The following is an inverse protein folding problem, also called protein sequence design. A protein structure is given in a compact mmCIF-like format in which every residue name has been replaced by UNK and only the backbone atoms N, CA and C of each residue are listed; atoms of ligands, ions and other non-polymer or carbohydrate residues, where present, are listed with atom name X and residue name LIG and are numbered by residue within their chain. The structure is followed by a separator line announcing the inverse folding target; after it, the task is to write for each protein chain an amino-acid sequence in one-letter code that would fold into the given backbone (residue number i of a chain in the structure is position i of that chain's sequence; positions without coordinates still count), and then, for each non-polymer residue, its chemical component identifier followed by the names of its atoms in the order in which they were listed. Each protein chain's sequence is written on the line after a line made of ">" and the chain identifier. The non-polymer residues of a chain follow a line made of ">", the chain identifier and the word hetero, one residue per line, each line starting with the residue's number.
data_IF_639970164356
#
_entry.id   IF_639970164356
#
_cell.length_a   1.000
_cell.length_b   1.000
_cell.length_c   1.000
_cell.angle_alpha   90.00
_cell.angle_beta   90.00
_cell.angle_gamma   90.00
#
_symmetry.space_group_name_H-M   'P 1'
#
loop_
_entity.id
_entity.type
_entity.pdbx_description
1 polymer ?
#
# COMPACT_ATOMS: atom_id res chain seq x y z
N UNK A 1 23.47 -34.51 12.04
CA UNK A 1 23.23 -35.01 10.17
C UNK A 1 22.01 -35.00 10.21
N UNK A 2 21.46 -33.09 9.75
CA UNK A 2 20.27 -32.94 9.08
C UNK A 2 20.27 -33.02 7.85
N UNK A 3 19.13 -34.23 7.36
CA UNK A 3 18.77 -34.15 6.31
C UNK A 3 18.28 -33.23 5.10
N UNK A 4 19.37 -32.64 4.35
CA UNK A 4 19.42 -32.24 3.21
C UNK A 4 18.43 -32.22 2.18
N UNK A 5 17.45 -32.78 2.02
CA UNK A 5 16.30 -32.69 1.11
C UNK A 5 16.16 -31.21 -0.09
N UNK A 6 17.36 -31.45 -1.19
CA UNK A 6 17.61 -30.99 -2.57
C UNK A 6 16.35 -31.19 -2.85
N UNK A 7 15.34 -30.20 -2.52
CA UNK A 7 14.24 -29.94 -2.98
C UNK A 7 13.80 -30.19 -4.75
N UNK A 8 12.23 -30.59 -4.58
CA UNK A 8 12.32 -31.23 -5.88
C UNK A 8 12.91 -30.00 -7.28
N UNK A 9 12.30 -30.41 -8.56
CA UNK A 9 12.88 -29.47 -9.40
C UNK A 9 11.75 -28.73 -9.72
N UNK A 10 10.69 -29.37 -9.60
CA UNK A 10 9.23 -28.11 -9.51
C UNK A 10 9.36 -27.27 -7.99
N UNK A 11 10.35 -27.46 -6.93
CA UNK A 11 10.51 -26.60 -5.53
C UNK A 11 11.22 -25.48 -5.96
N UNK A 12 12.53 -25.85 -6.98
CA UNK A 12 13.50 -24.44 -7.60
C UNK A 12 13.10 -24.26 -8.27
N UNK A 13 12.46 -24.15 -9.43
CA UNK A 13 11.39 -23.58 -10.24
C UNK A 13 10.74 -22.75 -9.57
N UNK A 14 9.89 -22.85 -8.91
CA UNK A 14 9.16 -21.93 -7.95
C UNK A 14 9.70 -20.66 -6.94
N UNK A 15 11.43 -21.86 -6.69
CA UNK A 15 11.82 -20.55 -5.85
C UNK A 15 12.84 -19.50 -6.77
N UNK A 16 12.46 -19.93 -7.91
CA UNK A 16 13.21 -18.56 -8.57
C UNK A 16 12.44 -17.46 -9.50
N UNK A 17 11.05 -18.55 -9.54
CA UNK A 17 10.19 -17.52 -10.50
C UNK A 17 9.36 -16.97 -9.49
N UNK A 18 9.10 -17.09 -8.35
CA UNK A 18 8.28 -16.44 -7.31
C UNK A 18 9.33 -16.18 -6.14
N UNK A 19 10.41 -16.71 -5.99
CA UNK A 19 11.00 -16.40 -4.31
C UNK A 19 11.55 -14.75 -4.26
N UNK A 20 12.32 -14.17 -5.77
CA UNK A 20 12.59 -12.80 -5.31
C UNK A 20 13.94 -12.43 -4.73
N UNK A 21 14.17 -13.86 -3.97
CA UNK A 21 15.70 -13.05 -3.07
C UNK A 21 16.95 -13.73 -3.46
N UNK A 22 16.71 -14.82 -4.07
CA UNK A 22 17.94 -15.73 -4.91
C UNK A 22 18.92 -14.85 -5.74
N UNK A 23 20.07 -15.02 -6.21
CA UNK A 23 20.59 -14.35 -7.02
C UNK A 23 20.17 -15.11 -8.68
N UNK A 24 19.78 -16.11 -8.79
CA UNK A 24 18.63 -17.03 -9.89
C UNK A 24 17.65 -15.83 -10.61
N UNK A 25 17.21 -16.18 -9.11
CA UNK A 25 15.63 -15.32 -9.22
C UNK A 25 15.61 -13.94 -9.53
N UNK A 26 16.60 -13.02 -8.99
CA UNK A 26 17.07 -11.97 -9.42
C UNK A 26 17.73 -11.69 -11.26
N UNK A 27 18.43 -12.33 -11.36
CA UNK A 27 19.41 -12.46 -12.93
C UNK A 27 18.08 -12.62 -13.60
N UNK A 28 17.17 -13.75 -13.47
CA UNK A 28 15.68 -14.05 -14.06
C UNK A 28 14.71 -12.82 -14.34
N UNK A 29 14.58 -12.46 -13.44
CA UNK A 29 13.54 -11.00 -13.18
C UNK A 29 14.50 -10.09 -14.26
N UNK A 30 15.63 -10.23 -13.67
CA UNK A 30 16.31 -8.86 -14.65
C UNK A 30 15.88 -9.10 -16.81
N UNK A 31 16.40 -10.75 -16.95
CA UNK A 31 16.61 -10.92 -18.12
C UNK A 31 15.05 -10.86 -18.55
N UNK A 32 13.83 -11.33 -17.84
CA UNK A 32 12.80 -11.35 -17.96
C UNK A 32 12.15 -9.96 -18.73
N UNK A 33 12.40 -9.02 -18.33
CA UNK A 33 12.09 -7.77 -17.97
C UNK A 33 12.83 -6.82 -18.87
N UNK A 34 13.75 -7.26 -19.47
CA UNK A 34 14.52 -6.68 -20.54
C UNK A 34 13.93 -7.98 -21.84
N UNK A 35 13.44 -8.93 -21.82
CA UNK A 35 12.62 -8.99 -22.86
C UNK A 35 11.47 -8.58 -22.84
N UNK A 36 10.98 -8.12 -21.98
CA UNK A 36 9.58 -7.36 -21.96
C UNK A 36 9.27 -6.20 -22.91
N UNK A 37 10.69 -5.30 -22.07
CA UNK A 37 10.78 -4.10 -22.97
C UNK A 37 11.28 -3.93 -24.39
N UNK A 38 12.30 -5.16 -24.70
CA UNK A 38 12.83 -5.38 -26.13
C UNK A 38 10.86 -6.08 -27.18
N UNK A 39 10.28 -6.60 -26.08
CA UNK A 39 8.86 -6.92 -27.02
C UNK A 39 8.35 -5.96 -27.24
N UNK A 40 8.08 -5.06 -26.36
CA UNK A 40 7.19 -3.83 -26.39
C UNK A 40 8.11 -2.76 -27.84
N UNK A 41 9.27 -2.67 -27.47
CA UNK A 41 9.63 -1.82 -28.23
C UNK A 41 9.87 -2.75 -29.98
N UNK A 42 9.32 -4.38 -29.99
CA UNK A 42 8.86 -4.66 -31.30
C UNK A 42 8.15 -3.88 -31.67
N UNK A 43 7.40 -3.89 -30.96
CA UNK A 43 5.91 -3.69 -31.23
C UNK A 43 5.40 -2.44 -32.02
N UNK A 44 6.51 -1.20 -30.90
CA UNK A 44 6.21 0.18 -31.66
C UNK A 44 7.26 0.64 -32.94
N UNK A 45 8.24 -0.41 -32.90
CA UNK A 45 9.03 -0.10 -34.63
C UNK A 45 7.84 -0.83 -35.28
N UNK A 46 7.38 -1.64 -35.36
CA UNK A 46 6.32 -2.35 -36.07
C UNK A 46 5.17 -1.57 -36.30
N UNK A 47 5.02 -0.91 -35.68
CA UNK A 47 3.75 -0.12 -35.95
C UNK A 47 3.72 1.55 -36.85
N UNK A 48 5.19 1.55 -36.80
CA UNK A 48 5.61 3.37 -37.41
C UNK A 48 5.84 2.42 -38.97
N UNK A 49 6.33 0.96 -39.58
CA UNK A 49 6.58 0.35 -40.38
C UNK A 49 5.15 0.40 -41.35
N UNK A 50 5.32 0.62 -43.04
CA UNK A 50 4.22 0.21 -43.89
C UNK A 50 3.77 -1.73 -43.99
N UNK A 51 2.95 -1.87 -43.85
CA UNK A 51 2.60 -2.85 -44.07
C UNK A 51 3.82 -4.07 -45.27
N UNK A 52 4.27 -3.55 -46.27
CA UNK A 52 5.04 -4.01 -47.45
C UNK A 52 6.84 -3.89 -46.66
N UNK A 53 6.85 -3.59 -46.02
CA UNK A 53 8.75 -3.17 -45.88
C UNK A 53 8.75 -4.64 -45.15
N UNK A 54 10.06 -4.92 -45.96
CA UNK A 54 10.93 -5.99 -45.50
C UNK A 54 11.21 -6.44 -43.67
N UNK A 55 10.87 -5.08 -43.20
CA UNK A 55 11.11 -5.03 -42.08
C UNK A 55 10.06 -5.66 -41.71
N UNK A 56 8.74 -6.03 -41.82
CA UNK A 56 7.62 -6.04 -40.66
C UNK A 56 7.52 -7.53 -40.78
N UNK A 57 8.40 -8.26 -41.64
CA UNK A 57 8.35 -9.64 -41.43
C UNK A 57 9.15 -9.77 -40.60
N UNK A 58 10.34 -9.26 -40.48
CA UNK A 58 11.69 -9.91 -40.00
C UNK A 58 10.72 -9.68 -38.38
N UNK A 59 10.28 -8.62 -37.37
CA UNK A 59 9.99 -7.88 -36.90
C UNK A 59 8.74 -8.98 -36.19
N UNK A 60 8.21 -9.49 -37.20
CA UNK A 60 7.14 -10.51 -36.80
C UNK A 60 7.36 -11.94 -36.27
N UNK A 61 8.77 -12.32 -37.21
CA UNK A 61 9.96 -13.80 -36.58
C UNK A 61 10.36 -13.16 -35.32
N UNK A 62 10.63 -11.92 -34.82
CA UNK A 62 11.19 -11.77 -33.36
C UNK A 62 10.05 -11.21 -32.28
N UNK A 63 8.76 -11.21 -32.77
CA UNK A 63 7.35 -11.10 -31.93
C UNK A 63 7.56 -13.14 -31.64
N UNK A 64 7.08 -13.74 -32.54
CA UNK A 64 6.65 -14.76 -32.55
C UNK A 64 7.92 -15.38 -31.57
N UNK A 65 9.24 -15.09 -32.01
CA UNK A 65 10.14 -15.92 -30.24
C UNK A 65 10.03 -15.19 -29.03
N UNK A 66 9.87 -13.89 -28.92
CA UNK A 66 9.24 -13.08 -27.60
C UNK A 66 7.76 -14.07 -26.92
N UNK A 67 6.69 -13.96 -27.74
CA UNK A 67 5.64 -14.98 -27.71
C UNK A 67 5.67 -16.58 -27.08
N UNK A 68 6.87 -17.08 -27.84
CA UNK A 68 7.35 -18.93 -27.70
C UNK A 68 8.12 -18.55 -25.98
N UNK A 69 9.18 -17.34 -25.88
CA UNK A 69 9.65 -17.36 -24.60
C UNK A 69 8.45 -16.93 -23.36
N UNK A 70 7.81 -15.66 -23.50
CA UNK A 70 6.80 -15.99 -22.88
C UNK A 70 5.89 -17.08 -22.53
N UNK A 71 5.64 -17.75 -23.39
CA UNK A 71 4.51 -18.92 -23.47
C UNK A 71 5.11 -20.13 -22.45
N UNK A 72 6.50 -20.38 -22.98
CA UNK A 72 7.27 -21.34 -22.19
C UNK A 72 7.34 -20.95 -20.61
N UNK A 73 7.50 -20.00 -20.46
CA UNK A 73 7.72 -19.23 -18.51
C UNK A 73 6.52 -19.12 -18.38
N UNK A 74 5.26 -18.73 -18.93
CA UNK A 74 3.71 -19.21 -18.31
C UNK A 74 3.25 -20.37 -18.69
N UNK A 75 4.11 -21.72 -19.00
CA UNK A 75 3.55 -22.86 -19.16
C UNK A 75 4.59 -22.90 -17.57
N UNK A 76 5.43 -22.93 -17.20
CA UNK A 76 6.67 -23.38 -16.44
C UNK A 76 6.03 -22.83 -14.89
N UNK A 77 5.50 -21.34 -15.16
CA UNK A 77 4.79 -21.37 -14.02
C UNK A 77 3.32 -21.82 -13.27
N UNK A 78 2.19 -21.88 -14.32
CA UNK A 78 1.53 -22.92 -13.74
C UNK A 78 1.90 -24.36 -13.37
N UNK A 79 3.00 -25.16 -13.92
CA UNK A 79 3.42 -26.31 -13.91
C UNK A 79 3.80 -26.11 -12.06
N UNK A 80 5.09 -24.81 -12.12
CA UNK A 80 5.41 -24.95 -10.28
C UNK A 80 4.35 -24.20 -9.04
N UNK A 81 3.36 -23.72 -10.10
CA UNK A 81 2.51 -22.88 -8.90
C UNK A 81 2.16 -24.21 -7.86
N UNK A 82 1.84 -24.18 -6.59
CA UNK A 82 0.91 -25.22 -5.88
C UNK A 82 -0.36 -25.69 -6.20
N UNK A 83 -1.18 -24.16 -6.91
CA UNK A 83 -2.31 -24.50 -7.05
C UNK A 83 -2.70 -23.56 -8.55
N UNK A 84 -2.57 -24.51 -9.69
CA UNK A 84 -1.71 -23.82 -10.68
C UNK A 84 -3.40 -23.32 -11.45
N UNK A 85 -4.71 -23.59 -11.48
CA UNK A 85 -5.88 -22.92 -11.53
C UNK A 85 -5.89 -21.78 -10.99
N UNK A 86 -5.19 -21.63 -9.40
CA UNK A 86 -5.92 -20.25 -9.05
C UNK A 86 -4.90 -19.45 -9.73
N UNK A 87 -3.79 -19.68 -10.08
CA UNK A 87 -2.74 -18.72 -10.65
C UNK A 87 -2.93 -17.99 -11.71
N UNK A 88 -3.88 -19.40 -12.72
CA UNK A 88 -4.64 -19.57 -14.06
C UNK A 88 -5.02 -17.77 -13.89
N UNK A 89 -6.15 -18.18 -13.32
CA UNK A 89 -7.41 -17.42 -12.59
C UNK A 89 -7.25 -15.65 -12.14
N UNK A 90 -5.82 -15.88 -11.65
CA UNK A 90 -5.09 -14.64 -10.90
C UNK A 90 -4.78 -13.48 -11.70
N UNK A 91 -5.00 -12.13 -11.42
CA UNK A 91 -4.67 -11.16 -11.81
C UNK A 91 -3.36 -11.42 -12.80
N UNK A 92 -2.18 -11.41 -12.21
CA UNK A 92 -1.23 -11.83 -12.70
C UNK A 92 -0.97 -13.05 -14.09
N UNK A 93 -2.01 -13.99 -13.71
CA UNK A 93 -1.76 -15.08 -14.13
C UNK A 93 -2.80 -14.75 -15.74
N UNK A 94 -3.53 -13.79 -15.44
CA UNK A 94 -4.47 -13.35 -16.66
C UNK A 94 -3.77 -12.20 -17.47
N UNK A 95 -3.09 -11.49 -16.91
CA UNK A 95 -2.13 -10.74 -17.53
C UNK A 95 -0.92 -11.57 -18.58
N UNK A 96 -0.12 -12.38 -17.66
CA UNK A 96 0.22 -13.23 -18.46
C UNK A 96 -0.18 -14.30 -19.83
N UNK A 97 -1.16 -14.58 -19.37
CA UNK A 97 -2.02 -15.39 -20.67
C UNK A 97 -3.02 -14.57 -21.93
N UNK A 98 -3.24 -12.33 -21.57
CA UNK A 98 -3.77 -12.06 -22.22
C UNK A 98 -2.86 -11.65 -23.08
N UNK A 99 -1.04 -11.43 -22.87
CA UNK A 99 -0.04 -11.02 -23.30
C UNK A 99 0.40 -11.77 -24.34
N UNK A 100 0.29 -13.29 -24.24
CA UNK A 100 0.74 -14.14 -25.46
C UNK A 100 -0.24 -14.43 -26.70
N UNK A 101 -1.83 -14.39 -25.97
CA UNK A 101 -3.09 -15.03 -26.74
C UNK A 101 -3.28 -14.38 -27.95
N UNK A 102 -2.57 -12.95 -28.40
CA UNK A 102 -3.06 -12.46 -29.70
C UNK A 102 -2.39 -13.07 -30.65
N UNK A 103 -0.78 -13.41 -30.22
CA UNK A 103 -0.17 -14.03 -31.20
C UNK A 103 -0.88 -15.56 -31.80
N UNK A 104 -1.25 -16.29 -30.79
CA UNK A 104 -1.23 -17.38 -31.48
C UNK A 104 -3.05 -17.51 -32.04
N UNK A 105 -3.97 -16.61 -31.58
CA UNK A 105 -5.16 -16.43 -32.42
C UNK A 105 -4.41 -15.58 -33.93
N UNK A 106 -3.68 -14.78 -33.85
CA UNK A 106 -3.19 -14.60 -35.30
C UNK A 106 -2.22 -15.49 -36.30
N UNK A 107 -2.40 -16.51 -35.79
CA UNK A 107 -0.87 -17.56 -36.45
C UNK A 107 -2.40 -19.10 -37.26
N UNK A 108 -3.34 -19.21 -35.57
CA UNK A 108 -4.55 -20.25 -36.03
C UNK A 108 -5.48 -19.79 -36.96
N UNK A 109 -5.86 -18.48 -36.98
CA UNK A 109 -7.14 -17.69 -37.96
C UNK A 109 -6.31 -16.91 -38.79
N UNK A 110 -5.87 -17.36 -39.99
CA UNK A 110 -4.95 -16.24 -40.96
C UNK A 110 -5.89 -15.30 -41.68
N UNK A 111 -7.08 -16.11 -42.27
CA UNK A 111 -7.67 -15.84 -42.79
C UNK A 111 -9.12 -14.66 -41.85
N UNK A 112 -8.97 -14.76 -41.13
CA UNK A 112 -9.89 -13.72 -40.01
C UNK A 112 -8.97 -12.17 -40.01
N UNK A 113 -7.77 -12.32 -40.51
CA UNK A 113 -6.86 -10.82 -40.73
C UNK A 113 -7.89 -9.76 -41.09
N UNK A 114 -8.27 -9.99 -41.85
CA UNK A 114 -9.39 -9.33 -42.75
C UNK A 114 -10.18 -8.38 -41.88
N UNK A 115 -10.61 -9.08 -40.90
CA UNK A 115 -11.52 -8.30 -40.23
C UNK A 115 -11.35 -7.38 -39.11
N UNK A 116 -11.66 -5.91 -38.69
CA UNK A 116 -11.41 -4.88 -37.90
C UNK A 116 -11.13 -5.65 -36.50
N UNK A 117 -11.77 -6.43 -36.05
CA UNK A 117 -11.86 -7.57 -34.64
C UNK A 117 -10.23 -7.86 -34.78
N UNK A 118 -9.66 -8.29 -35.23
CA UNK A 118 -8.20 -8.73 -35.37
C UNK A 118 -7.25 -7.44 -35.76
N UNK A 119 -7.29 -6.77 -36.22
CA UNK A 119 -6.43 -5.45 -36.16
C UNK A 119 -6.37 -5.23 -34.80
N UNK A 120 -7.68 -5.38 -33.52
CA UNK A 120 -7.54 -4.73 -32.12
C UNK A 120 -6.75 -5.82 -31.57
N UNK A 121 -6.84 -7.24 -31.95
CA UNK A 121 -6.33 -8.54 -31.76
C UNK A 121 -4.63 -7.64 -31.27
N UNK A 122 -4.44 -7.11 -32.43
CA UNK A 122 -2.83 -6.62 -32.23
C UNK A 122 -2.31 -5.61 -31.09
N UNK A 123 -3.39 -4.76 -31.52
CA UNK A 123 -3.22 -3.67 -29.87
C UNK A 123 -3.27 -4.34 -28.93
N UNK A 124 -3.56 -5.41 -28.74
CA UNK A 124 -3.70 -6.30 -27.51
C UNK A 124 -2.42 -6.52 -27.37
N UNK A 125 -1.55 -7.01 -27.73
CA UNK A 125 0.05 -7.09 -27.98
C UNK A 125 0.62 -6.18 -26.45
N UNK A 126 0.22 -4.99 -26.32
CA UNK A 126 0.37 -3.74 -25.78
C UNK A 126 0.14 -4.27 -24.45
N UNK A 127 -0.65 -5.34 -24.53
CA UNK A 127 -1.12 -5.72 -22.96
C UNK A 127 0.20 -6.59 -21.99
N UNK A 128 1.54 -6.84 -22.70
CA UNK A 128 2.48 -7.25 -22.57
C UNK A 128 3.39 -6.07 -21.58
N UNK A 129 3.35 -5.20 -21.77
CA UNK A 129 3.68 -3.49 -20.55
C UNK A 129 3.00 -4.41 -19.80
N UNK A 130 1.67 -4.82 -18.98
CA UNK A 130 1.18 -4.87 -17.87
C UNK A 130 1.94 -5.79 -17.04
N UNK A 131 2.63 -6.69 -17.96
CA UNK A 131 3.60 -7.88 -17.14
C UNK A 131 4.24 -6.88 -16.32
N UNK A 132 4.83 -5.79 -16.38
CA UNK A 132 6.03 -5.00 -16.01
C UNK A 132 5.14 -5.03 -14.49
N UNK A 133 4.39 -4.65 -14.18
CA UNK A 133 3.70 -4.75 -13.12
C UNK A 133 3.83 -5.60 -11.64
N UNK A 134 4.14 -6.93 -11.76
CA UNK A 134 5.18 -8.03 -10.91
C UNK A 134 6.30 -7.86 -10.29
N UNK A 135 6.81 -6.34 -11.37
CA UNK A 135 8.24 -5.98 -10.44
C UNK A 135 7.65 -4.91 -9.82
N UNK A 136 6.71 -4.42 -9.09
CA UNK A 136 5.98 -3.48 -8.76
C UNK A 136 6.04 -4.06 -6.94
N UNK A 137 6.90 -5.00 -6.78
CA UNK A 137 7.31 -4.97 -5.02
C UNK A 137 7.32 -4.01 -4.11
N UNK A 138 8.35 -2.74 -5.14
CA UNK A 138 8.15 -1.38 -4.81
C UNK A 138 6.92 -0.75 -4.77
N UNK A 139 6.11 -0.87 -5.51
CA UNK A 139 4.36 -0.18 -5.80
C UNK A 139 3.68 -0.96 -4.87
N UNK A 140 3.71 -1.47 -4.01
CA UNK A 140 3.31 -2.16 -2.91
C UNK A 140 2.72 -1.06 -2.29
N UNK A 141 3.94 -0.39 -1.29
CA UNK A 141 3.73 1.00 -0.47
C UNK A 141 3.04 1.96 -1.27
N UNK A 142 3.41 2.36 -2.47
CA UNK A 142 2.63 2.80 -3.34
C UNK A 142 1.24 2.76 -3.45
N UNK A 143 1.09 1.62 -3.64
CA UNK A 143 -0.26 1.16 -3.46
C UNK A 143 -1.59 1.31 -2.48
N UNK A 144 -0.61 0.65 -1.51
CA UNK A 144 -1.41 1.00 -0.37
C UNK A 144 -1.54 2.37 0.05
N UNK A 145 -0.43 3.50 0.19
CA UNK A 145 -0.92 5.05 0.20
C UNK A 145 -2.00 5.35 -0.91
N UNK A 146 -2.06 4.81 -2.19
CA UNK A 146 -2.81 5.20 -2.77
C UNK A 146 -4.46 5.11 -2.61
N UNK A 147 -4.82 3.39 -1.88
CA UNK A 147 -5.99 2.77 -1.25
C UNK A 147 -5.79 3.62 -0.68
N UNK A 148 -5.52 4.18 0.07
CA UNK A 148 -5.84 4.75 1.63
C UNK A 148 -5.96 6.44 1.49
N UNK A 149 -5.64 6.70 0.26
CA UNK A 149 -5.73 8.46 -0.19
C UNK A 149 -7.30 7.91 -1.29
N UNK A 150 -7.42 7.24 -1.49
CA UNK A 150 -8.48 6.99 -2.73
C UNK A 150 -9.86 8.07 -2.31
N UNK A 151 -10.21 8.07 -1.42
CA UNK A 151 -11.77 9.36 -0.90
C UNK A 151 -10.94 10.63 -0.81
N UNK A 152 -9.67 10.59 -0.85
CA UNK A 152 -9.10 12.04 -0.83
C UNK A 152 -8.94 12.73 -2.66
N UNK A 153 -7.79 11.83 -2.90
CA UNK A 153 -7.94 11.36 -4.43
C UNK A 153 -9.21 11.86 -5.07
N UNK A 154 -10.10 10.89 -5.20
CA UNK A 154 -11.13 11.20 -5.45
C UNK A 154 -11.95 12.81 -5.29
N UNK A 155 -11.94 13.10 -4.42
CA UNK A 155 -12.42 14.52 -4.23
C UNK A 155 -11.76 15.69 -4.73
N UNK A 156 -10.34 15.11 -5.08
CA UNK A 156 -9.90 16.35 -6.01
C UNK A 156 -9.58 15.75 -7.31
N UNK A 157 -10.21 14.76 -7.91
CA UNK A 157 -10.70 14.72 -9.68
C UNK A 157 -11.60 14.86 -9.67
N UNK A 158 -12.72 15.02 -8.84
CA UNK A 158 -13.74 15.29 -8.83
C UNK A 158 -14.20 17.08 -9.07
N UNK A 159 -13.14 17.84 -8.02
CA UNK A 159 -13.07 19.50 -7.75
C UNK A 159 -12.32 19.60 -8.99
N UNK A 160 -11.53 19.38 -9.89
CA UNK A 160 -10.86 19.17 -10.91
C UNK A 160 -11.48 19.11 -12.20
N UNK A 161 -12.27 18.04 -12.16
CA UNK A 161 -13.44 17.78 -13.23
C UNK A 161 -14.43 18.72 -13.40
N UNK A 162 -14.82 19.44 -12.18
CA UNK A 162 -16.06 20.36 -12.06
C UNK A 162 -15.18 21.78 -12.20
N UNK A 163 -14.07 22.29 -12.16
CA UNK A 163 -13.46 23.23 -12.22
C UNK A 163 -13.47 23.64 -13.73
N UNK A 164 -12.73 22.16 -14.15
CA UNK A 164 -12.61 22.25 -15.40
C UNK A 164 -13.92 22.26 -16.40
N UNK A 165 -15.33 21.86 -16.16
CA UNK A 165 -16.57 22.51 -16.83
C UNK A 165 -16.99 23.42 -16.78
N UNK A 166 -16.75 24.49 -15.30
CA UNK A 166 -16.90 25.49 -15.30
C UNK A 166 -15.73 26.48 -16.28
N UNK A 167 -14.52 26.47 -16.01
CA UNK A 167 -14.13 27.67 -16.42
C UNK A 167 -13.95 27.04 -18.46
N UNK A 168 -14.54 25.47 -18.60
CA UNK A 168 -14.37 25.27 -20.52
C UNK A 168 -15.78 26.20 -20.99
N UNK A 169 -17.02 25.77 -19.95
CA UNK A 169 -18.08 26.51 -20.63
C UNK A 169 -18.18 28.04 -20.88
N UNK A 170 -17.56 28.38 -19.59
CA UNK A 170 -16.93 30.28 -20.01
C UNK A 170 -16.18 30.34 -20.87
N UNK A 171 -15.47 29.73 -21.74
CA UNK A 171 -14.46 29.55 -22.31
C UNK A 171 -14.90 29.43 -23.57
N UNK A 172 -16.00 28.81 -23.59
CA UNK A 172 -17.07 28.35 -25.05
C UNK A 172 -18.00 29.74 -24.88
N UNK A 173 -18.45 30.19 -24.09
CA UNK A 173 -19.51 31.53 -24.07
C UNK A 173 -18.04 32.51 -24.30
N UNK A 174 -16.73 32.67 -24.36
CA UNK A 174 -16.24 34.41 -24.37
C UNK A 174 -15.49 34.04 -25.90
N UNK A 175 -15.33 33.14 -26.39
CA UNK A 175 -14.14 33.03 -27.52
C UNK A 175 -15.54 31.95 -28.86
N UNK A 176 -16.20 31.23 -28.15
CA UNK A 176 -17.07 31.02 -29.49
C UNK A 176 -16.73 29.82 -30.73
N UNK A 177 -17.49 29.34 -31.81
CA UNK A 177 -16.62 28.82 -32.48
C UNK A 177 -15.63 29.21 -33.09
N UNK A 178 -15.72 30.55 -33.36
CA UNK A 178 -14.63 30.82 -34.34
C UNK A 178 -12.82 30.73 -33.96
N UNK A 179 -12.87 30.81 -32.39
CA UNK A 179 -11.71 30.39 -32.04
C UNK A 179 -11.53 28.96 -31.55
N UNK A 180 -12.08 28.08 -32.06
CA UNK A 180 -12.24 26.96 -32.16
C UNK A 180 -13.08 26.25 -30.82
N UNK A 181 -13.59 26.85 -30.13
CA UNK A 181 -14.49 26.42 -28.48
C UNK A 181 -15.70 26.26 -29.16
N UNK A 182 -16.27 25.42 -30.48
CA UNK A 182 -17.45 25.16 -31.14
C UNK A 182 -18.64 24.72 -30.50
N UNK A 183 -18.25 23.86 -29.33
CA UNK A 183 -19.22 23.28 -27.92
C UNK A 183 -18.44 23.43 -26.49
N UNK A 184 -19.31 22.87 -25.52
CA UNK A 184 -19.02 23.13 -24.25
C UNK A 184 -17.87 21.81 -24.45
N UNK A 185 -17.67 20.58 -24.43
CA UNK A 185 -17.20 19.78 -24.59
C UNK A 185 -16.08 20.41 -24.93
N UNK A 186 -15.86 20.96 -26.46
CA UNK A 186 -14.19 21.37 -26.74
C UNK A 186 -13.57 22.54 -25.45
N UNK A 187 -14.53 23.33 -24.65
CA UNK A 187 -13.78 23.61 -23.63
C UNK A 187 -13.33 23.16 -22.61
N UNK A 188 -14.33 21.64 -22.40
CA UNK A 188 -13.58 21.38 -21.13
C UNK A 188 -12.50 20.79 -21.65
N UNK A 189 -12.53 20.06 -22.48
CA UNK A 189 -11.07 19.67 -23.08
C UNK A 189 -9.73 20.36 -22.86
N UNK A 190 -9.87 21.62 -23.50
CA UNK A 190 -9.27 22.82 -23.05
C UNK A 190 -8.56 23.08 -21.64
N UNK A 191 -9.86 23.39 -20.52
CA UNK A 191 -9.90 23.78 -19.19
C UNK A 191 -9.02 22.46 -18.72
N UNK A 192 -9.22 20.97 -19.00
CA UNK A 192 -8.32 20.28 -18.28
C UNK A 192 -6.98 20.03 -19.03
N UNK A 193 -6.27 20.51 -19.88
CA UNK A 193 -4.80 20.78 -20.41
C UNK A 193 -4.63 21.44 -20.22
N UNK A 194 -5.30 22.55 -19.72
CA UNK A 194 -4.53 23.90 -18.84
C UNK A 194 -4.35 23.84 -18.04
N UNK A 195 -5.10 23.00 -17.15
CA UNK A 195 -5.50 22.42 -15.62
C UNK A 195 -4.42 21.98 -14.81
N UNK A 196 -4.11 20.81 -16.00
CA UNK A 196 -2.51 19.83 -16.11
C UNK A 196 -1.44 20.55 -16.77
N UNK A 197 -1.61 21.46 -16.85
CA UNK A 197 -0.38 21.89 -17.53
C UNK A 197 0.18 21.78 -18.92
N UNK A 198 -0.77 20.64 -19.49
CA UNK A 198 -0.22 20.55 -20.61
C UNK A 198 -0.48 21.06 -21.85
N UNK A 199 -1.31 21.86 -21.97
CA UNK A 199 -1.75 22.85 -22.65
C UNK A 199 -2.03 22.47 -24.13
N UNK A 200 -2.93 23.17 -25.17
CA UNK A 200 -2.76 22.66 -26.19
C UNK A 200 -2.79 23.46 -27.53
N UNK A 201 -2.24 23.73 -28.43
CA UNK A 201 -2.01 24.84 -29.59
C UNK A 201 -2.83 25.03 -30.63
N UNK A 202 -3.87 24.17 -30.66
CA UNK A 202 -5.19 24.73 -31.24
C UNK A 202 -6.00 25.01 -30.44
N UNK A 203 -6.47 25.38 -29.37
CA UNK A 203 -7.41 26.10 -28.76
C UNK A 203 -6.71 26.80 -27.37
N UNK A 204 -6.81 27.98 -27.96
CA UNK A 204 -6.20 29.09 -27.58
C UNK A 204 -7.04 30.37 -27.65
N UNK A 205 -7.65 31.12 -26.34
CA UNK A 205 -8.26 32.19 -26.61
C UNK A 205 -7.03 33.62 -27.38
N UNK A 206 -8.80 34.06 -28.25
CA UNK A 206 -7.91 34.97 -29.33
C UNK A 206 -8.67 36.64 -27.82
N UNK A 207 -9.28 36.64 -27.32
CA UNK A 207 -9.95 37.76 -27.00
C UNK A 207 -9.43 38.05 -25.89
N UNK A 208 -8.88 39.26 -24.86
CA UNK A 208 -8.79 39.69 -24.07
C UNK A 208 -9.09 38.95 -22.90
N UNK A 209 -10.69 38.68 -22.79
CA UNK A 209 -11.37 38.45 -21.48
C UNK A 209 -10.68 36.79 -21.22
N UNK A 210 -10.89 36.09 -22.71
CA UNK A 210 -9.77 34.73 -22.48
C UNK A 210 -8.82 34.45 -22.37
N UNK A 211 -8.07 35.62 -22.83
CA UNK A 211 -6.37 35.52 -22.25
C UNK A 211 -6.63 35.82 -20.63
N UNK A 212 -7.37 36.24 -20.45
CA UNK A 212 -6.98 36.73 -18.03
C UNK A 212 -7.71 35.28 -18.04
N UNK A 213 -8.84 35.38 -18.15
CA UNK A 213 -9.01 33.68 -18.04
C UNK A 213 -8.44 32.51 -17.47
N UNK A 214 -7.60 32.73 -19.11
CA UNK A 214 -6.42 31.40 -19.28
C UNK A 214 -5.21 31.73 -18.25
N UNK A 215 -5.27 32.89 -18.37
CA UNK A 215 -3.89 33.26 -17.38
C UNK A 215 -4.66 32.51 -15.81
N UNK A 216 -5.64 32.84 -15.17
CA UNK A 216 -6.07 32.91 -13.53
C UNK A 216 -6.19 30.76 -13.87
N UNK A 217 -6.27 30.29 -15.12
CA UNK A 217 -7.12 28.61 -15.39
C UNK A 217 -5.33 28.42 -14.74
N UNK A 218 -4.23 28.83 -15.70
CA UNK A 218 -2.92 28.66 -15.70
C UNK A 218 -2.32 28.15 -13.91
N UNK A 219 -2.45 29.62 -13.82
CA UNK A 219 -1.93 29.67 -12.19
C UNK A 219 -2.49 28.40 -11.14
N UNK A 220 -3.60 28.39 -11.16
CA UNK A 220 -4.52 27.50 -10.55
C UNK A 220 -4.24 25.76 -10.91
N UNK A 221 -3.58 26.01 -12.35
CA UNK A 221 -3.39 24.37 -12.53
C UNK A 221 -1.95 23.95 -11.49
N UNK A 222 -1.44 25.08 -11.78
CA UNK A 222 0.00 24.58 -10.48
C UNK A 222 -0.31 24.52 -9.17
N UNK A 223 -1.24 25.31 -8.65
CA UNK A 223 -1.75 24.42 -7.29
C UNK A 223 -2.16 23.48 -7.26
N UNK A 224 -3.39 22.83 -8.35
CA UNK A 224 -3.85 21.45 -8.40
C UNK A 224 -2.67 20.16 -8.92
N UNK A 225 -1.54 20.39 -9.05
CA UNK A 225 -0.65 19.51 -9.29
C UNK A 225 0.04 19.03 -8.32
N UNK A 226 0.26 20.22 -6.94
CA UNK A 226 0.71 19.76 -5.68
C UNK A 226 0.39 18.47 -4.73
N UNK A 227 -1.37 19.30 -5.11
CA UNK A 227 -2.27 17.87 -4.36
C UNK A 227 -1.85 16.66 -4.36
N UNK A 228 -2.31 16.16 -5.28
CA UNK A 228 -2.32 14.92 -5.23
C UNK A 228 -0.74 14.20 -4.70
N UNK A 229 0.19 15.18 -5.42
CA UNK A 229 1.83 14.61 -4.93
C UNK A 229 1.76 14.56 -3.06
N UNK A 230 1.39 15.14 -2.31
CA UNK A 230 1.47 16.08 -1.46
C UNK A 230 0.39 14.73 -0.44
N UNK A 231 -0.67 14.56 -1.00
CA UNK A 231 -1.68 13.44 -0.19
C UNK A 231 -0.41 11.79 -0.11
N UNK A 232 -0.53 11.55 -1.37
CA UNK A 232 0.17 10.44 -1.58
C UNK A 232 1.58 10.56 -0.70
N UNK A 233 2.62 11.56 -1.19
CA UNK A 233 3.79 11.55 -0.19
C UNK A 233 3.16 11.35 1.53
N UNK A 234 2.40 12.17 1.42
CA UNK A 234 2.02 12.26 3.39
C UNK A 234 1.35 11.25 4.13
N UNK A 235 0.57 10.03 3.21
CA UNK A 235 0.89 8.51 3.43
C UNK A 235 1.33 7.89 3.20
N UNK A 236 3.10 8.08 2.90
CA UNK A 236 3.79 6.94 2.22
C UNK A 236 5.00 7.44 3.72
N UNK A 237 4.89 8.81 3.71
CA UNK A 237 6.09 9.85 4.74
C UNK A 237 5.19 8.91 6.28
N UNK A 238 4.04 8.94 6.33
CA UNK A 238 3.19 8.30 7.85
C UNK A 238 3.15 6.75 7.66
N UNK A 239 3.40 5.99 6.59
CA UNK A 239 3.64 4.64 6.69
C UNK A 239 4.69 4.47 6.87
N UNK A 240 6.08 5.34 5.83
CA UNK A 240 7.69 4.82 6.54
C UNK A 240 7.66 5.37 8.31
N UNK A 241 7.38 6.33 8.68
CA UNK A 241 7.35 6.68 10.06
C UNK A 241 6.78 5.77 10.78
N UNK A 242 5.81 5.10 10.75
CA UNK A 242 5.47 3.96 11.69
C UNK A 242 6.18 3.13 11.72
N UNK A 243 7.35 2.48 10.31
CA UNK A 243 7.40 1.62 10.20
C UNK A 243 9.17 1.70 10.98
N UNK A 244 9.59 2.91 10.93
CA UNK A 244 10.83 3.57 11.96
C UNK A 244 10.46 3.24 13.36
N UNK A 245 9.26 3.80 13.45
CA UNK A 245 8.78 3.29 15.21
C UNK A 245 8.82 2.28 15.36
N UNK A 246 8.20 1.26 14.64
CA UNK A 246 8.28 -0.18 15.03
C UNK A 246 9.86 -0.66 15.17
N UNK A 247 10.31 -0.42 14.28
CA UNK A 247 11.56 -1.37 13.82
C UNK A 247 13.13 -0.95 14.13
N UNK A 248 12.72 0.37 14.61
CA UNK A 248 14.34 1.55 14.93
C UNK A 248 14.30 2.17 16.50
N UNK A 249 13.02 1.63 16.75
CA UNK A 249 12.76 2.52 18.11
C UNK A 249 13.16 2.14 18.90
N UNK A 250 14.09 2.53 19.88
CA UNK A 250 14.48 1.62 21.12
C UNK A 250 13.07 2.23 22.09
N UNK A 251 13.51 1.17 23.19
CA UNK A 251 12.26 1.82 24.41
C UNK A 251 12.65 3.19 24.75
N UNK A 252 11.91 3.49 24.99
CA UNK A 252 11.96 4.95 25.86
C UNK A 252 11.19 5.55 26.70
N UNK A 253 10.90 6.73 27.02
CA UNK A 253 10.06 6.93 27.63
C UNK A 253 8.36 6.90 26.90
N UNK A 254 8.50 7.38 26.00
CA UNK A 254 7.13 6.96 25.17
C UNK A 254 7.07 5.80 23.99
N UNK A 255 7.52 4.81 24.02
CA UNK A 255 8.16 3.71 23.74
C UNK A 255 8.19 2.62 23.80
N UNK A 256 7.39 1.01 24.20
CA UNK A 256 7.66 0.27 25.03
C UNK A 256 7.16 -0.83 23.82
N UNK A 257 8.10 -1.87 23.79
CA UNK A 257 7.94 -3.39 23.36
C UNK A 257 7.62 -4.17 23.75
N UNK A 258 6.28 -5.13 23.51
CA UNK A 258 5.85 -6.31 24.23
C UNK A 258 5.84 -7.43 23.03
N UNK A 259 6.80 -8.67 23.27
CA UNK A 259 6.38 -9.72 22.41
C UNK A 259 5.23 -10.16 22.00
N UNK A 260 4.15 -9.75 23.04
CA UNK A 260 2.57 -10.22 22.67
C UNK A 260 1.94 -9.76 24.23
N UNK A 261 0.70 -9.97 23.83
CA UNK A 261 -0.47 -9.33 24.59
C UNK A 261 -0.88 -10.66 25.82
N UNK A 262 -0.93 -11.95 24.97
CA UNK A 262 -1.58 -13.21 25.83
C UNK A 262 -0.73 -14.69 25.60
N UNK A 263 0.04 -14.62 24.32
CA UNK A 263 0.78 -15.51 24.62
C UNK A 263 2.56 -15.79 25.47
N UNK A 264 2.69 -16.80 26.01
CA UNK A 264 3.98 -16.46 26.93
C UNK A 264 5.12 -17.31 25.95
N UNK A 265 6.54 -16.61 25.33
CA UNK A 265 7.30 -17.43 24.59
C UNK A 265 8.26 -17.75 25.60
N UNK A 266 8.23 -17.69 26.28
CA UNK A 266 9.31 -18.47 27.59
C UNK A 266 8.50 -19.69 28.49
N UNK A 267 7.08 -20.12 28.22
CA UNK A 267 6.23 -20.90 28.68
C UNK A 267 5.54 -21.75 27.79
N UNK A 268 5.90 -22.69 27.17
CA UNK A 268 4.75 -23.61 25.83
C UNK A 268 3.38 -23.85 26.86
N UNK A 269 3.28 -22.87 28.32
CA UNK A 269 1.64 -23.57 28.64
C UNK A 269 0.90 -22.10 28.49
N UNK A 270 -0.34 -22.07 27.84
CA UNK A 270 -1.38 -21.13 28.03
C UNK A 270 -0.98 -20.18 29.16
N UNK A 271 -0.64 -19.11 29.31
CA UNK A 271 -0.41 -17.96 30.42
C UNK A 271 -2.08 -17.72 30.64
N UNK A 272 -2.16 -18.01 32.32
CA UNK A 272 -3.33 -17.58 33.06
C UNK A 272 -3.38 -15.46 32.93
N UNK A 273 -4.24 -15.10 32.95
CA UNK A 273 -4.92 -13.70 32.97
C UNK A 273 -3.87 -12.76 33.34
N UNK A 274 -2.51 -12.64 33.94
CA UNK A 274 -1.02 -12.09 34.58
C UNK A 274 -0.35 -11.46 33.72
N UNK A 275 0.13 -12.56 32.64
CA UNK A 275 0.61 -11.57 30.94
C UNK A 275 0.14 -10.57 30.28
N UNK A 276 -1.02 -10.48 30.41
CA UNK A 276 -1.77 -9.01 30.04
C UNK A 276 -1.93 -7.82 30.67
N UNK A 277 -1.65 -8.37 31.75
CA UNK A 277 -1.64 -7.26 33.09
C UNK A 277 -0.39 -6.65 33.15
N UNK A 278 1.10 -7.33 33.39
CA UNK A 278 2.27 -6.77 32.75
C UNK A 278 2.39 -6.78 31.46
N UNK A 279 2.04 -7.04 30.06
CA UNK A 279 2.24 -6.52 29.08
C UNK A 279 1.42 -5.50 28.47
N UNK A 280 0.24 -5.09 28.92
CA UNK A 280 -0.42 -4.11 27.92
C UNK A 280 -1.44 -3.31 29.43
N UNK A 281 -1.80 -4.11 30.56
CA UNK A 281 -2.66 -2.57 31.36
C UNK A 281 -1.47 -1.92 32.26
N UNK A 282 -0.34 -2.80 32.59
CA UNK A 282 0.80 -1.66 33.08
C UNK A 282 1.20 -0.39 32.33
N UNK A 283 1.94 -0.93 31.29
CA UNK A 283 2.41 0.02 30.26
C UNK A 283 1.13 0.91 29.65
N UNK A 284 0.00 0.97 29.40
CA UNK A 284 -1.18 1.58 29.52
C UNK A 284 -0.91 2.52 30.11
N UNK A 285 -1.47 2.17 31.90
CA UNK A 285 -1.02 2.98 32.96
C UNK A 285 -0.24 4.03 32.93
N UNK A 286 0.80 3.07 32.59
CA UNK A 286 1.73 4.08 32.69
C UNK A 286 2.24 5.26 31.96
N UNK A 287 1.72 4.61 30.59
CA UNK A 287 1.94 5.96 29.87
C UNK A 287 0.71 7.21 30.13
N UNK A 288 -0.71 6.97 30.41
CA UNK A 288 -2.03 7.71 30.55
C UNK A 288 -1.65 8.68 31.50
N UNK A 289 -0.71 8.36 32.60
CA UNK A 289 -0.15 8.95 33.87
C UNK A 289 1.20 10.11 33.21
N UNK A 290 1.96 9.46 32.42
CA UNK A 290 3.02 10.06 31.91
C UNK A 290 2.65 11.45 30.79
N UNK A 291 3.51 11.40 29.58
CA UNK A 291 3.63 12.20 28.55
C UNK A 291 2.65 11.64 27.50
N UNK A 292 2.33 10.38 28.04
CA UNK A 292 1.40 9.47 26.48
C UNK A 292 2.70 9.06 25.57
N UNK A 293 2.49 8.43 24.86
CA UNK A 293 3.23 7.21 24.33
C UNK A 293 2.91 6.49 23.33
N UNK A 294 3.71 4.98 22.60
CA UNK A 294 2.84 4.27 21.87
C UNK A 294 3.56 2.88 22.23
N UNK A 295 2.46 1.72 22.58
CA UNK A 295 2.92 0.24 23.10
C UNK A 295 3.18 -0.30 21.86
N UNK A 296 4.31 -0.80 21.21
CA UNK A 296 3.72 -2.22 20.32
C UNK A 296 3.85 -3.73 20.65
N UNK A 297 2.99 -4.09 20.45
CA UNK A 297 2.36 -5.39 20.26
C UNK A 297 2.70 -6.26 19.42
N UNK A 298 3.46 -7.19 19.41
CA UNK A 298 4.37 -8.47 18.65
C UNK A 298 5.75 -8.07 18.06
N UNK A 299 6.55 -7.72 19.00
CA UNK A 299 8.05 -7.01 18.69
C UNK A 299 8.73 -7.47 20.23
N UNK A 300 9.79 -8.14 19.46
CA UNK A 300 10.59 -8.82 20.45
C UNK A 300 11.43 -7.17 21.42
N UNK A 301 12.11 -7.42 22.70
CA UNK A 301 12.72 -6.67 23.33
C UNK A 301 13.74 -6.02 22.62
N UNK A 302 14.43 -6.80 21.48
CA UNK A 302 15.50 -6.62 20.29
C UNK A 302 15.30 -6.21 19.28
N UNK A 303 13.74 -5.65 19.02
CA UNK A 303 13.38 -5.13 17.97
C UNK A 303 12.96 -5.76 16.82
N UNK A 304 13.04 -7.49 17.12
CA UNK A 304 12.58 -8.52 16.08
C UNK A 304 11.17 -8.23 15.72
N UNK A 305 10.76 -8.32 14.54
CA UNK A 305 9.52 -8.41 14.18
C UNK A 305 8.76 -9.56 14.74
N UNK A 306 7.99 -10.03 16.08
CA UNK A 306 7.28 -11.43 15.89
C UNK A 306 5.55 -11.82 15.49
N UNK A 307 5.20 -10.85 15.24
CA UNK A 307 3.73 -10.55 15.47
C UNK A 307 3.04 -10.84 16.00
N UNK A 308 1.49 -10.65 16.01
CA UNK A 308 0.51 -11.26 16.65
C UNK A 308 -0.26 -12.40 16.38
N UNK A 309 0.50 -13.13 16.07
CA UNK A 309 0.08 -14.17 15.26
C UNK A 309 -0.59 -15.60 16.38
N UNK A 310 0.37 -15.36 16.51
CA UNK A 310 0.12 -16.70 18.25
C UNK A 310 -0.97 -16.36 19.30
N UNK A 311 -1.41 -15.20 19.30
CA UNK A 311 -2.11 -14.64 20.26
C UNK A 311 -3.79 -14.88 19.66
N UNK A 312 -3.69 -14.58 18.66
CA UNK A 312 -4.44 -14.51 17.27
C UNK A 312 -5.24 -16.29 17.34
N UNK A 313 -4.19 -17.27 17.21
CA UNK A 313 -4.14 -18.42 17.17
C UNK A 313 -4.47 -19.49 18.52
N UNK A 314 -3.90 -18.75 19.00
CA UNK A 314 -4.45 -19.09 21.15
C UNK A 314 -5.87 -19.48 21.08
N UNK A 315 -6.54 -18.21 20.83
CA UNK A 315 -8.12 -18.39 20.58
C UNK A 315 -8.77 -18.41 19.90
N UNK A 316 -8.30 -18.90 18.50
CA UNK A 316 -8.72 -18.45 16.83
C UNK A 316 -9.78 -17.78 16.74
N UNK A 317 -9.43 -16.07 17.12
CA UNK A 317 -9.71 -14.89 17.01
C UNK A 317 -9.23 -14.32 15.89
N UNK A 318 -10.44 -13.49 15.26
CA UNK A 318 -10.47 -12.63 14.00
C UNK A 318 -9.59 -11.37 14.98
N UNK A 319 -9.26 -10.75 13.81
CA UNK A 319 -8.41 -9.26 14.50
C UNK A 319 -9.18 -8.17 14.72
N UNK A 320 -10.53 -8.29 14.78
CA UNK A 320 -11.87 -7.37 15.11
C UNK A 320 -11.78 -7.90 16.53
N UNK A 321 -12.06 -9.42 16.63
CA UNK A 321 -11.91 -9.89 18.14
C UNK A 321 -10.58 -9.63 18.61
N UNK A 322 -9.81 -9.28 19.05
CA UNK A 322 -8.64 -9.10 19.39
C UNK A 322 -8.52 -7.60 19.90
N UNK A 323 -9.22 -6.78 18.79
CA UNK A 323 -8.76 -5.19 19.26
C UNK A 323 -10.14 -4.86 19.99
N UNK A 324 -11.37 -5.42 20.00
CA UNK A 324 -11.97 -5.76 20.66
C UNK A 324 -12.00 -6.02 22.17
N UNK A 325 -11.72 -7.36 22.03
CA UNK A 325 -11.01 -7.63 23.32
C UNK A 325 -9.95 -6.91 24.46
N UNK A 326 -8.97 -6.01 23.27
CA UNK A 326 -7.79 -5.17 24.12
C UNK A 326 -8.21 -4.20 24.96
N UNK A 327 -9.61 -3.36 24.10
CA UNK A 327 -10.54 -2.36 24.67
C UNK A 327 -11.23 -2.76 25.51
N UNK A 328 -11.37 -3.60 25.91
CA UNK A 328 -13.13 -4.03 26.83
C UNK A 328 -12.38 -4.82 28.03
N UNK A 329 -11.09 -4.95 28.05
CA UNK A 329 -9.97 -5.31 29.28
C UNK A 329 -9.56 -3.87 29.84
N UNK A 330 -9.28 -2.78 28.71
CA UNK A 330 -8.32 -1.86 29.20
C UNK A 330 -9.53 -1.09 30.20
N UNK A 331 -10.51 -0.71 29.65
CA UNK A 331 -12.10 -0.45 30.05
C UNK A 331 -12.25 -0.89 31.47
N UNK A 332 -12.55 -1.96 31.32
CA UNK A 332 -12.96 -3.02 32.77
C UNK A 332 -11.76 -2.89 33.37
N UNK A 333 -10.35 -2.30 33.83
CA UNK A 333 -9.50 -2.09 34.38
C UNK A 333 -9.03 -0.80 34.74
N UNK A 334 -9.46 0.04 34.31
CA UNK A 334 -8.85 1.58 34.33
C UNK A 334 -10.22 2.90 33.85
N UNK A 335 -11.49 2.01 33.45
CA UNK A 335 -12.69 2.99 32.88
C UNK A 335 -12.80 3.35 31.24
N UNK A 336 -13.54 3.68 31.29
CA UNK A 336 -14.09 4.42 29.41
C UNK A 336 -13.03 5.33 29.07
N UNK A 337 -12.95 6.36 30.04
CA UNK A 337 -12.00 7.71 29.89
C UNK A 337 -10.31 7.00 29.50
N UNK A 338 -9.94 6.08 29.86
CA UNK A 338 -8.71 5.37 29.50
C UNK A 338 -8.79 4.55 28.53
N UNK A 339 -9.96 4.23 27.90
CA UNK A 339 -10.00 3.80 26.72
C UNK A 339 -10.11 4.27 25.64
N UNK A 340 -10.94 5.17 26.11
CA UNK A 340 -11.22 6.13 25.19
C UNK A 340 -9.64 7.51 24.57
N UNK A 341 -9.13 7.29 25.37
CA UNK A 341 -7.57 7.82 25.18
C UNK A 341 -6.41 6.98 24.83
N UNK A 342 -7.21 5.73 24.40
CA UNK A 342 -5.98 4.66 23.66
C UNK A 342 -6.66 4.31 22.02
N UNK A 343 -5.91 4.45 21.21
CA UNK A 343 -6.13 4.09 19.56
C UNK A 343 -5.75 3.03 19.54
N UNK A 344 -6.26 1.80 19.05
CA UNK A 344 -5.58 0.61 18.50
C UNK A 344 -5.18 0.39 17.17
N UNK A 345 -4.62 0.37 16.61
CA UNK A 345 -4.26 0.08 15.10
C UNK A 345 -3.39 -0.94 14.73
N UNK A 346 -3.40 -2.19 13.99
CA UNK A 346 -3.02 -3.20 13.31
C UNK A 346 -1.81 -3.19 11.91
N UNK A 347 -0.89 -2.90 12.25
CA UNK A 347 0.40 -2.17 11.18
C UNK A 347 0.88 -3.75 10.79
N UNK A 348 1.22 -3.74 9.39
CA UNK A 348 1.46 -5.44 8.60
C UNK A 348 3.28 -4.72 8.67
N UNK A 349 4.11 -5.28 9.41
CA UNK A 349 5.37 -4.80 9.15
C UNK A 349 6.05 -6.51 9.00
N UNK A 350 7.17 -6.43 7.92
CA UNK A 350 6.99 -7.62 7.27
C UNK A 350 6.37 -8.83 6.81
N UNK A 351 5.10 -8.62 6.71
CA UNK A 351 4.02 -9.35 6.22
C UNK A 351 3.47 -10.54 7.79
N UNK A 352 3.81 -9.94 9.05
CA UNK A 352 3.32 -10.23 9.83
C UNK A 352 2.48 -9.12 10.31
N UNK A 353 1.26 -8.88 11.47
CA UNK A 353 0.69 -7.88 12.08
C UNK A 353 1.32 -7.93 13.74
N UNK A 354 1.53 -6.22 13.53
CA UNK A 354 2.00 -5.64 15.15
C UNK A 354 0.67 -4.92 15.24
N UNK A 355 0.77 -4.35 16.51
CA UNK A 355 -0.71 -3.61 17.24
C UNK A 355 -0.31 -2.83 17.95
N UNK A 356 -0.39 -1.72 17.64
CA UNK A 356 0.16 -0.80 17.41
C UNK A 356 -1.50 0.12 18.85
N UNK A 357 -0.77 0.70 19.82
CA UNK A 357 -1.69 1.30 20.84
C UNK A 357 -0.96 2.87 20.97
N UNK A 358 -1.75 3.24 20.44
CA UNK A 358 -1.22 5.22 20.45
C UNK A 358 -2.01 5.93 21.87
N UNK A 359 -1.26 6.27 22.92
CA UNK A 359 -1.45 6.84 23.99
C UNK A 359 -2.10 8.10 24.04
N UNK A 360 -2.72 8.53 24.61
CA UNK A 360 -2.62 9.81 24.68
C UNK A 360 -2.83 9.91 26.48
N UNK A 361 -1.53 11.75 26.88
CA UNK A 361 -1.66 12.14 28.18
C UNK A 361 -3.10 12.35 28.96
N UNK A 362 -3.47 11.59 29.77
CA UNK A 362 -4.41 12.10 30.49
C UNK A 362 -4.64 13.44 30.97
N UNK A 363 -5.68 14.03 31.10
CA UNK A 363 -6.41 15.17 31.82
C UNK A 363 -6.30 14.95 33.16
N UNK A 364 -6.86 13.68 33.54
CA UNK A 364 -6.44 13.79 35.32
C UNK A 364 -5.93 12.42 35.40
N UNK A 365 -5.51 11.57 37.16
CA UNK A 365 -4.73 10.22 36.88
C UNK A 365 -5.69 9.36 36.88
N UNK A 366 -5.44 8.66 36.29
CA UNK A 366 -5.66 7.15 35.65
C UNK A 366 -5.32 5.95 36.64
N UNK A 367 -6.11 5.43 37.82
CA UNK A 367 -5.81 4.70 38.45
C UNK A 367 -6.15 3.05 38.07
N UNK A 368 -5.71 2.09 37.96
CA UNK A 368 -6.22 0.53 38.07
C UNK A 368 -7.02 0.40 39.19
N UNK A 369 -8.56 0.03 38.37
CA UNK A 369 -9.77 -0.24 39.05
C UNK A 369 -9.78 -1.72 39.46
N UNK A 370 -9.40 -2.91 38.76
CA UNK A 370 -9.81 -4.33 38.56
C UNK A 370 -8.58 -4.60 37.92
N UNK A 371 -7.65 -5.65 38.27
CA UNK A 371 -6.76 -6.84 37.97
C UNK A 371 -6.26 -7.31 38.85
N UNK A 372 -6.09 -8.79 38.47
CA UNK A 372 -5.51 -9.91 39.49
C UNK A 372 -3.88 -9.97 39.74
N UNK A 373 -3.32 -8.95 39.10
CA UNK A 373 -1.55 -8.98 39.44
C UNK A 373 -1.23 -7.67 39.71
N UNK A 374 -2.47 -6.31 39.29
CA UNK A 374 -1.68 -5.27 39.38
C UNK A 374 -2.59 -4.69 40.76
N UNK A 375 -1.94 -4.02 42.07
CA UNK A 375 -2.12 -3.24 43.22
C UNK A 375 -3.13 -2.28 42.27
N UNK A 376 -4.61 -2.47 43.42
CA UNK A 376 -5.79 -1.77 42.89
C UNK A 376 -5.54 -0.25 44.12
N UNK A 377 -5.93 0.26 43.12
CA UNK A 377 -6.05 1.98 43.24
C UNK A 377 -4.24 2.84 43.35
N UNK A 378 -3.59 2.01 43.03
CA UNK A 378 -2.44 2.03 42.94
C UNK A 378 -2.07 3.07 41.66
N UNK A 379 -1.13 4.37 41.56
CA UNK A 379 -0.83 4.93 40.43
C UNK A 379 0.34 4.53 39.47
N UNK A 380 0.57 4.11 38.35
CA UNK A 380 1.36 3.24 37.39
C UNK A 380 2.01 4.41 36.78
N UNK A 381 2.91 5.20 36.29
CA UNK A 381 3.39 5.72 35.81
C UNK A 381 4.94 5.41 34.80
N UNK A 382 5.27 5.78 33.70
CA UNK A 382 5.96 5.64 32.88
C UNK A 382 7.35 6.53 33.25
N UNK A 383 8.32 6.16 33.38
CA UNK A 383 9.66 6.57 33.83
C UNK A 383 10.72 6.04 32.97
N UNK A 384 11.46 7.28 32.48
CA UNK A 384 12.52 6.75 30.93
C UNK A 384 11.98 5.29 30.25
N UNK A 385 12.74 4.11 30.27
CA UNK A 385 12.02 2.95 29.75
C UNK A 385 11.46 2.50 30.57
N UNK A 386 11.04 2.30 31.90
CA UNK A 386 10.42 1.11 32.64
C UNK A 386 8.85 2.46 33.39
N UNK A 387 7.84 1.08 33.36
CA UNK A 387 6.79 1.66 34.36
C UNK A 387 6.73 1.23 35.65
N UNK A 388 6.90 1.90 36.68
CA UNK A 388 6.84 2.55 37.99
C UNK A 388 5.78 2.62 38.44
N UNK A 389 5.41 1.69 40.09
CA UNK A 389 4.42 1.81 40.64
C UNK A 389 4.81 3.23 41.95
N UNK A 390 3.56 4.10 41.89
CA UNK A 390 3.79 4.91 43.16
C UNK A 390 2.78 5.09 44.13
N UNK A 391 3.08 4.80 44.97
CA UNK A 391 2.21 4.82 46.46
C UNK A 391 2.16 5.67 47.41
N UNK A 392 1.48 6.14 48.20
CA UNK A 392 0.90 7.08 49.35
C UNK A 392 1.62 8.46 48.90
N UNK A 393 2.45 8.76 49.48
CA UNK A 393 2.32 10.18 49.77
C UNK A 393 3.41 10.44 47.86
N UNK A 394 4.07 9.81 47.64
CA UNK A 394 4.53 9.28 46.09
C UNK A 394 3.65 9.79 45.16
N UNK A 395 2.19 9.37 45.29
CA UNK A 395 1.16 9.65 44.40
C UNK A 395 0.44 11.11 44.43
N UNK A 396 0.65 11.88 45.95
CA UNK A 396 0.14 13.14 45.55
C UNK A 396 1.19 14.16 45.37
N UNK A 397 2.50 14.23 45.53
CA UNK A 397 3.65 14.94 45.21
C UNK A 397 3.57 14.98 43.33
N UNK A 398 3.16 13.79 43.11
CA UNK A 398 3.06 13.42 41.51
C UNK A 398 1.93 14.35 40.82
N UNK A 399 0.90 14.04 41.37
CA UNK A 399 -0.77 14.49 40.82
C UNK A 399 -0.54 15.39 40.76
N UNK A 400 -0.11 16.39 42.07
CA UNK A 400 0.44 17.79 42.51
C UNK A 400 1.43 19.06 41.30
N UNK A 401 2.55 18.02 40.89
CA UNK A 401 2.83 18.56 40.15
C UNK A 401 2.76 18.06 38.74
N UNK A 402 2.25 17.07 38.00
CA UNK A 402 1.87 17.01 36.48
C UNK A 402 0.51 17.44 36.33
N UNK A 403 -0.64 17.46 37.13
CA UNK A 403 -1.96 18.49 36.64
C UNK A 403 -1.85 19.17 37.65
N UNK A 404 -1.34 20.25 38.36
CA UNK A 404 -1.62 21.62 38.86
C UNK A 404 -1.54 22.42 37.66
#
# INVERSE_FOLDING_TARGET
>A
MADERKGSARDRAYAVLFGGTSRAARIFDTVLFAAILLSVLTVIVESSQSADSPWTARLRIVEIAFTLIFSIEYIIRLWCHPRALRFAFSTFGLIDFLSIVPTYLALLFPGLQTFAALRVLRLLRIFRVFRLSRFARAGKVIGNALAESRYRIAAFLVGAVLIAVVVGSLMYMIEGPESGFAHIPAGIYWGIATLTTVGHSELNPLTPAGQVLESFVMILGYGMLAIPVSVITSEIVAEQRARVKILEGEESEQLEYKSSAFYDYNKTQIPETHLFEGSVLKPVAGFLNARGGSLIIGMSDDGEVLGIQEDLELKNWSVDKYVRTLTSRIESSMGSAAAALTTISLKKVEGRHVCVLDLEAAASPTFVKKSKSMKEGALYVRMNNSTRVLEGNEIVKYTARRWA
#
